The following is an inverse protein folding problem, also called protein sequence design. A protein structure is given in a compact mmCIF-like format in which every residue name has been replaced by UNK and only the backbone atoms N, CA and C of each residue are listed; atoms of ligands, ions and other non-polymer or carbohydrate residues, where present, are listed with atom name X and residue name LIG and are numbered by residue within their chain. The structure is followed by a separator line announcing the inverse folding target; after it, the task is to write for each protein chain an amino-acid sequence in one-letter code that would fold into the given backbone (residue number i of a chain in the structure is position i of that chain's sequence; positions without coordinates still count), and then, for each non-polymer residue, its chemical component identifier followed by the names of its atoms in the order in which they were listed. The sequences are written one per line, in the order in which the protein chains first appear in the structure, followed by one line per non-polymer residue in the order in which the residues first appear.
data_IF_823420955683
#
_entry.id   IF_823420955683
#
_cell.length_a   1.000
_cell.length_b   1.000
_cell.length_c   1.000
_cell.angle_alpha   90.00
_cell.angle_beta   90.00
_cell.angle_gamma   90.00
#
_symmetry.space_group_name_H-M   'P 1'
#
loop_
_entity.id
_entity.type
_entity.pdbx_description
1 polymer ?
#
# COMPACT_ATOMS: atom_id res chain seq x y z
N UNK A 1 19.45 6.07 14.07
CA UNK A 1 18.76 4.98 14.36
C UNK A 1 18.05 4.64 13.29
N UNK A 2 17.47 3.45 12.74
CA UNK A 2 17.07 3.07 11.72
C UNK A 2 15.68 3.02 11.37
N UNK A 3 15.20 3.53 10.54
CA UNK A 3 13.72 4.13 10.00
C UNK A 3 13.00 2.82 10.50
N UNK A 4 11.89 2.64 10.42
CA UNK A 4 10.92 1.45 10.62
C UNK A 4 9.54 2.00 9.50
N UNK A 5 9.46 1.70 8.28
CA UNK A 5 8.58 1.74 7.60
C UNK A 5 7.35 1.00 7.91
N UNK A 6 7.87 0.01 8.31
CA UNK A 6 6.70 -1.30 8.70
C UNK A 6 6.74 -2.41 7.59
N UNK A 7 5.96 -3.22 7.18
CA UNK A 7 5.79 -4.53 6.32
C UNK A 7 4.20 -3.96 5.90
N UNK A 8 3.91 -3.72 4.53
CA UNK A 8 2.59 -4.51 4.17
C UNK A 8 1.94 -5.59 4.67
N UNK A 9 2.79 -6.72 4.58
CA UNK A 9 2.17 -7.98 5.14
C UNK A 9 2.53 -7.68 6.47
N UNK A 10 1.18 -7.59 7.76
CA UNK A 10 1.78 -8.04 9.06
C UNK A 10 2.05 -9.08 9.32
N UNK A 11 3.45 -8.76 10.22
CA UNK A 11 4.30 -10.27 11.24
C UNK A 11 3.20 -11.22 11.56
N UNK A 12 2.30 -10.43 12.60
CA UNK A 12 1.25 -11.23 13.15
C UNK A 12 0.22 -11.88 12.47
N UNK A 13 -0.18 -11.81 11.18
CA UNK A 13 -1.13 -12.91 10.59
C UNK A 13 -0.55 -13.93 9.92
N UNK A 14 0.80 -13.90 9.61
CA UNK A 14 1.57 -14.79 9.34
C UNK A 14 2.19 -15.95 10.60
N UNK A 15 2.24 -15.15 11.89
CA UNK A 15 2.50 -15.95 12.81
C UNK A 15 0.97 -16.45 13.40
N UNK A 16 0.20 -15.95 13.18
CA UNK A 16 -0.61 -16.32 13.19
C UNK A 16 -1.51 -17.93 12.43
N UNK A 17 -1.12 -17.49 11.58
CA UNK A 17 -1.70 -18.60 10.45
C UNK A 17 -0.72 -19.95 10.47
N UNK A 18 0.49 -19.83 11.17
CA UNK A 18 1.18 -20.60 11.29
C UNK A 18 1.20 -21.42 12.26
N UNK A 19 0.52 -20.18 13.11
CA UNK A 19 0.09 -21.23 14.88
C UNK A 19 -1.64 -22.03 14.43
N UNK A 20 -2.26 -21.34 13.99
CA UNK A 20 -3.40 -21.71 13.32
C UNK A 20 -3.47 -23.62 12.53
N UNK A 21 -2.01 -23.53 11.76
CA UNK A 21 -1.56 -24.35 10.96
C UNK A 21 -0.86 -25.72 12.12
N UNK A 22 -0.21 -25.05 12.77
CA UNK A 22 0.17 -26.12 13.91
C UNK A 22 -0.81 -26.74 15.18
N UNK A 23 -1.51 -25.82 15.50
CA UNK A 23 -2.83 -26.49 16.12
C UNK A 23 -3.66 -27.33 15.99
N UNK A 24 -3.98 -27.19 14.41
CA UNK A 24 -5.02 -28.08 13.44
C UNK A 24 -4.25 -29.51 13.24
N UNK A 25 -2.69 -29.70 13.09
CA UNK A 25 -2.02 -30.41 12.73
C UNK A 25 -1.84 -31.15 14.30
N UNK A 26 -1.81 -30.72 15.30
CA UNK A 26 -1.29 -31.27 16.74
C UNK A 26 -2.74 -32.08 17.12
N UNK A 27 -3.80 -31.30 16.80
CA UNK A 27 -5.52 -31.70 17.07
C UNK A 27 -5.61 -32.89 16.42
N UNK A 28 -5.19 -32.49 14.79
CA UNK A 28 -5.54 -34.03 13.96
C UNK A 28 -4.73 -35.44 14.62
N UNK A 29 -3.10 -35.25 14.73
CA UNK A 29 -2.95 -36.34 15.52
C UNK A 29 -3.29 -36.79 16.82
N UNK A 30 -3.55 -35.91 17.46
CA UNK A 30 -4.22 -36.64 18.82
C UNK A 30 -5.29 -36.54 18.68
N UNK A 31 -6.11 -36.62 17.79
CA UNK A 31 -7.58 -37.39 17.57
C UNK A 31 -7.26 -38.60 16.60
N UNK A 32 -6.65 -38.66 15.85
CA UNK A 32 -6.15 -40.38 15.16
C UNK A 32 -5.45 -41.09 15.97
N UNK A 33 -4.28 -40.71 16.65
CA UNK A 33 -3.63 -41.43 17.47
C UNK A 33 -4.21 -41.93 19.27
N UNK A 34 -4.86 -41.26 19.68
CA UNK A 34 -5.54 -41.37 20.55
C UNK A 34 -7.19 -42.06 21.14
N UNK A 35 -6.97 -42.74 22.10
CA UNK A 35 -8.74 -43.32 21.97
C UNK A 35 -10.28 -42.42 22.34
N UNK A 36 -10.09 -40.57 22.20
CA UNK A 36 -10.58 -39.47 22.70
C UNK A 36 -12.11 -39.88 22.12
N UNK A 37 -11.90 -40.20 20.22
CA UNK A 37 -13.25 -40.38 20.00
C UNK A 37 -13.50 -42.00 19.59
N UNK A 38 -14.11 -42.56 20.13
CA UNK A 38 -14.65 -43.79 20.20
C UNK A 38 -15.07 -44.04 18.85
N UNK A 39 -16.06 -43.70 18.26
CA UNK A 39 -16.48 -43.64 16.73
C UNK A 39 -15.56 -43.57 16.16
N UNK A 40 -15.47 -44.56 15.07
CA UNK A 40 -14.41 -45.06 13.96
C UNK A 40 -14.29 -43.57 13.11
N UNK A 41 -15.73 -43.62 12.24
CA UNK A 41 -16.19 -42.85 11.25
C UNK A 41 -15.91 -41.38 12.26
N UNK A 42 -16.52 -40.72 13.39
CA UNK A 42 -16.40 -39.71 13.87
C UNK A 42 -14.52 -39.27 13.62
N UNK A 43 -13.97 -40.33 14.11
CA UNK A 43 -12.29 -39.65 14.36
C UNK A 43 -12.05 -39.61 13.06
N UNK A 44 -11.92 -40.67 12.13
CA UNK A 44 -11.77 -39.97 10.65
C UNK A 44 -12.43 -39.09 9.85
N UNK A 45 -13.69 -38.77 10.27
CA UNK A 45 -14.03 -37.14 9.70
C UNK A 45 -13.25 -36.04 10.29
N UNK A 46 -12.88 -35.68 11.66
CA UNK A 46 -12.75 -35.12 12.23
C UNK A 46 -11.06 -34.97 12.54
N UNK A 47 -10.13 -36.22 12.26
CA UNK A 47 -8.96 -36.22 11.72
C UNK A 47 -8.36 -35.37 10.55
N UNK A 48 -9.16 -36.07 9.40
CA UNK A 48 -9.44 -35.52 7.88
C UNK A 48 -9.58 -33.85 7.89
N UNK A 49 -11.07 -34.01 8.45
CA UNK A 49 -10.87 -32.13 8.29
C UNK A 49 -10.07 -31.45 9.07
N UNK A 50 -9.44 -31.87 10.22
CA UNK A 50 -8.54 -31.35 10.97
C UNK A 50 -7.05 -31.30 9.81
N UNK A 51 -6.73 -32.63 9.08
CA UNK A 51 -5.31 -32.50 8.32
C UNK A 51 -5.83 -31.43 7.29
N UNK A 52 -6.54 -30.95 6.50
CA UNK A 52 -7.22 -30.01 5.70
C UNK A 52 -7.49 -29.12 6.10
N UNK A 53 -7.75 -28.50 6.95
CA UNK A 53 -7.50 -27.00 7.51
C UNK A 53 -6.14 -26.87 7.76
N UNK A 54 -5.23 -27.49 8.51
CA UNK A 54 -3.97 -27.51 8.89
C UNK A 54 -3.42 -27.42 7.56
N UNK A 55 -3.22 -28.09 6.52
CA UNK A 55 -3.03 -28.18 5.57
C UNK A 55 -2.74 -26.44 4.99
N UNK A 56 -4.34 -26.25 4.72
CA UNK A 56 -4.68 -24.88 4.28
C UNK A 56 -4.15 -23.84 4.74
N UNK A 57 -4.33 -23.61 6.00
CA UNK A 57 -3.83 -22.58 6.73
C UNK A 57 -2.24 -22.71 6.70
N UNK A 58 -1.39 -23.81 6.92
CA UNK A 58 0.09 -23.89 6.67
C UNK A 58 0.27 -23.37 5.12
N UNK A 59 -0.26 -23.43 4.00
CA UNK A 59 -0.56 -23.27 2.51
C UNK A 59 -0.45 -21.64 2.76
N UNK A 60 -1.30 -21.29 3.39
CA UNK A 60 -1.86 -19.55 3.52
C UNK A 60 -0.77 -19.04 3.92
N UNK A 61 0.10 -19.82 5.91
CA UNK A 61 1.41 -19.17 6.13
C UNK A 61 2.29 -18.89 5.51
N UNK A 62 3.03 -19.80 4.40
CA UNK A 62 3.66 -20.13 3.46
C UNK A 62 3.47 -18.79 2.47
N UNK A 63 2.88 -18.90 1.95
CA UNK A 63 2.34 -17.81 1.22
C UNK A 63 2.41 -16.33 1.80
N UNK A 64 1.56 -15.72 2.78
CA UNK A 64 2.06 -14.74 3.71
C UNK A 64 3.67 -14.37 3.99
N UNK A 65 4.37 -15.42 4.39
CA UNK A 65 5.59 -14.81 4.55
C UNK A 65 6.55 -14.56 3.13
N UNK A 66 5.87 -15.29 2.28
CA UNK A 66 6.49 -14.87 0.88
C UNK A 66 6.64 -13.47 0.72
N UNK A 67 4.66 -12.95 0.75
CA UNK A 67 4.26 -11.30 0.69
C UNK A 67 5.56 -10.63 1.65
N UNK A 68 5.63 -11.26 2.89
CA UNK A 68 6.08 -10.48 4.20
C UNK A 68 7.82 -10.05 3.79
N UNK A 69 8.66 -11.27 3.12
CA UNK A 69 9.75 -11.17 2.68
C UNK A 69 9.77 -10.46 0.97
N UNK A 70 8.89 -9.87 0.01
CA UNK A 70 8.73 -9.30 -0.75
C UNK A 70 8.71 -8.08 -0.41
N UNK A 71 8.00 -7.61 0.75
CA UNK A 71 7.28 -6.72 0.97
C UNK A 71 8.10 -5.64 1.90
N UNK A 72 9.41 -6.48 2.13
CA UNK A 72 10.41 -6.26 3.21
C UNK A 72 11.00 -4.92 2.87
N UNK A 73 11.05 -3.75 3.46
CA UNK A 73 11.90 -2.41 2.99
C UNK A 73 13.48 -2.62 2.68
N UNK A 74 14.12 -3.65 3.66
CA UNK A 74 14.98 -4.14 3.88
C UNK A 74 15.31 -5.49 3.08
N UNK A 75 14.90 -6.45 2.73
CA UNK A 75 14.77 -7.59 2.12
C UNK A 75 15.43 -7.53 1.04
N UNK A 76 15.44 -8.96 0.45
CA UNK A 76 16.53 -8.96 -0.92
C UNK A 76 15.90 -8.56 -1.67
N UNK A 77 14.23 -8.55 -1.92
CA UNK A 77 13.30 -7.99 -3.25
C UNK A 77 13.07 -6.42 -3.03
N UNK A 78 12.92 -6.31 -1.81
CA UNK A 78 12.49 -4.96 -1.44
C UNK A 78 11.97 -4.06 -1.94
N UNK A 79 10.63 -4.46 -2.71
CA UNK A 79 9.24 -4.46 -3.38
C UNK A 79 8.95 -2.90 -3.16
N UNK A 80 8.68 -2.63 -1.70
CA UNK A 80 8.01 -1.61 -0.88
C UNK A 80 9.23 -0.60 -1.61
N UNK A 81 10.10 -0.65 -1.03
CA UNK A 81 11.32 0.55 -1.69
C UNK A 81 11.18 0.99 -2.92
N UNK A 82 11.69 -0.16 -3.69
CA UNK A 82 11.45 0.03 -5.49
C UNK A 82 10.26 1.09 -5.88
N UNK A 83 9.10 0.71 -5.40
CA UNK A 83 7.83 1.87 -5.69
C UNK A 83 7.93 2.45 -4.88
N UNK A 84 7.92 2.75 -3.52
CA UNK A 84 8.46 3.83 -3.04
C UNK A 84 9.00 5.15 -3.72
N UNK A 85 10.69 4.73 -4.04
CA UNK A 85 11.43 5.39 -4.87
C UNK A 85 11.26 5.40 -5.86
N UNK A 86 10.61 4.51 -6.96
CA UNK A 86 9.66 4.89 -8.34
C UNK A 86 8.58 5.70 -8.46
N UNK A 87 7.88 6.26 -7.55
CA UNK A 87 6.92 6.80 -7.23
C UNK A 87 7.67 8.26 -7.48
N UNK A 88 8.53 8.56 -6.30
CA UNK A 88 9.29 9.63 -5.81
C UNK A 88 9.81 10.15 -7.18
N UNK A 89 10.20 9.54 -8.02
CA UNK A 89 11.24 10.12 -8.96
C UNK A 89 10.56 10.67 -10.22
N UNK A 90 9.30 10.59 -10.03
CA UNK A 90 8.69 11.48 -11.07
C UNK A 90 8.19 12.57 -10.28
N UNK A 91 8.45 12.92 -8.98
CA UNK A 91 7.76 14.42 -8.59
C UNK A 91 9.64 15.22 -8.36
N UNK A 92 8.81 16.68 -8.99
CA UNK A 92 10.31 17.54 -8.66
C UNK A 92 9.62 18.81 -8.64
N UNK A 93 9.94 19.49 -7.40
CA UNK A 93 9.32 20.84 -6.95
C UNK A 93 10.40 22.08 -7.05
N UNK A 94 9.99 23.02 -7.37
CA UNK A 94 10.49 24.41 -7.61
C UNK A 94 10.93 24.63 -6.27
N UNK A 95 12.29 25.20 -5.65
CA UNK A 95 12.44 25.67 -4.17
C UNK A 95 10.94 26.49 -3.03
N UNK A 96 10.88 26.02 -2.51
CA UNK A 96 10.09 26.75 -1.73
C UNK A 96 8.62 26.32 -1.75
N UNK A 97 8.77 25.34 -3.09
CA UNK A 97 7.70 24.34 -3.34
C UNK A 97 6.87 23.96 -2.13
N UNK A 98 5.56 23.16 -2.26
CA UNK A 98 5.06 22.43 -0.99
C UNK A 98 4.38 20.87 -1.41
N UNK A 99 5.15 19.99 -1.32
CA UNK A 99 3.95 18.37 -2.12
C UNK A 99 3.23 17.80 -0.97
N UNK A 100 2.54 17.39 -1.43
CA UNK A 100 1.31 16.55 -0.39
C UNK A 100 1.02 15.01 -0.59
N UNK A 101 1.02 14.02 0.53
CA UNK A 101 1.15 12.68 -0.06
C UNK A 101 0.32 12.42 0.86
N UNK A 102 -0.66 11.62 0.28
CA UNK A 102 -2.42 11.47 0.60
C UNK A 102 -1.99 9.89 0.85
N UNK A 103 -2.75 9.54 2.17
CA UNK A 103 -2.39 8.24 2.59
C UNK A 103 -1.01 7.78 3.08
N UNK A 104 0.04 8.80 3.69
CA UNK A 104 1.27 8.62 3.83
C UNK A 104 1.61 7.33 4.87
N UNK A 105 0.97 6.78 5.57
CA UNK A 105 1.42 5.71 6.19
C UNK A 105 2.22 5.55 7.33
N UNK A 106 3.55 4.86 7.13
CA UNK A 106 4.60 4.79 7.57
C UNK A 106 5.41 6.59 7.42
N UNK A 107 5.33 7.20 5.87
CA UNK A 107 5.59 8.48 5.74
C UNK A 107 6.72 8.34 4.64
N UNK A 108 6.39 6.42 4.22
CA UNK A 108 7.79 6.55 3.40
C UNK A 108 7.83 7.35 2.27
N UNK A 109 6.78 7.56 1.36
CA UNK A 109 6.84 8.35 0.19
C UNK A 109 7.07 9.40 0.37
N UNK A 110 6.35 9.91 1.32
CA UNK A 110 6.58 11.62 2.08
C UNK A 110 7.92 11.82 1.98
N UNK A 111 8.66 11.17 2.68
CA UNK A 111 10.38 11.14 3.43
C UNK A 111 11.34 10.59 1.75
N UNK A 112 10.79 9.88 0.97
CA UNK A 112 11.70 10.09 -0.28
C UNK A 112 11.15 11.00 -1.10
N UNK A 113 10.30 11.61 -1.31
CA UNK A 113 10.31 12.90 -2.35
C UNK A 113 10.57 14.07 -1.36
N UNK A 114 10.84 14.11 -0.42
CA UNK A 114 11.25 14.85 0.39
C UNK A 114 12.79 14.99 0.68
N UNK A 115 13.69 13.93 0.47
CA UNK A 115 14.71 13.57 -0.21
C UNK A 115 15.18 14.16 -1.28
N UNK A 116 14.49 14.03 -2.52
CA UNK A 116 14.78 14.14 -3.87
C UNK A 116 14.02 16.09 -4.05
N UNK A 117 13.57 16.55 -3.21
CA UNK A 117 13.59 18.21 -3.16
C UNK A 117 13.32 18.76 -1.77
N UNK A 118 14.94 18.85 -1.64
CA UNK A 118 15.26 19.63 -0.53
C UNK A 118 15.27 20.76 0.05
N UNK A 119 15.07 21.45 -0.67
CA UNK A 119 14.54 22.70 -0.67
C UNK A 119 13.06 22.71 -0.96
N UNK A 120 12.00 21.86 -0.98
CA UNK A 120 10.95 22.08 -0.84
C UNK A 120 10.25 21.28 0.76
N UNK A 121 9.00 21.15 0.84
CA UNK A 121 8.40 21.06 2.17
C UNK A 121 7.29 19.88 1.51
N UNK A 122 7.31 19.11 2.40
CA UNK A 122 6.52 17.80 1.82
C UNK A 122 5.45 17.35 3.24
N UNK A 123 4.56 17.62 3.04
CA UNK A 123 3.11 17.19 4.17
C UNK A 123 2.37 15.35 3.99
N UNK A 124 2.23 15.01 4.48
CA UNK A 124 2.10 13.70 4.70
C UNK A 124 0.46 13.56 5.57
N UNK A 125 -0.11 13.13 5.03
CA UNK A 125 -1.73 12.85 5.60
C UNK A 125 -1.97 11.46 5.89
N UNK A 126 -2.52 11.23 6.48
CA UNK A 126 -3.13 9.92 6.98
C UNK A 126 -4.40 9.78 7.95
N UNK A 127 -5.33 9.31 7.73
CA UNK A 127 -6.87 8.36 8.50
C UNK A 127 -6.09 8.09 9.76
N UNK A 128 -5.15 7.42 9.96
CA UNK A 128 -4.26 6.46 10.77
C UNK A 128 -5.77 5.43 11.79
N UNK A 129 -6.23 5.33 11.14
CA UNK A 129 -7.49 4.46 11.72
C UNK A 129 -7.26 2.90 12.64
N UNK A 130 -8.17 2.74 13.12
CA UNK A 130 -7.97 1.26 14.23
C UNK A 130 -7.49 0.45 13.27
N UNK A 131 -7.93 0.27 11.87
CA UNK A 131 -7.58 -1.05 10.79
C UNK A 131 -6.16 -1.19 10.38
N UNK A 132 -5.36 0.09 10.61
CA UNK A 132 -3.78 0.23 10.51
C UNK A 132 -3.23 0.58 11.75
N UNK A 133 -3.34 0.42 12.79
CA UNK A 133 -3.13 0.20 14.19
C UNK A 133 -1.28 0.60 14.17
N UNK A 134 -0.80 -0.08 13.21
CA UNK A 134 0.70 -0.17 13.28
C UNK A 134 1.61 1.32 12.23
N UNK A 135 0.61 2.08 11.57
CA UNK A 135 0.97 2.97 10.95
C UNK A 135 0.09 4.14 12.16
N UNK A 136 0.82 5.17 12.50
CA UNK A 136 0.78 6.59 13.09
C UNK A 136 1.78 7.65 12.96
N UNK A 137 1.03 9.19 13.48
CA UNK A 137 2.09 9.95 13.48
C UNK A 137 3.27 9.97 14.03
N UNK A 138 3.35 9.71 14.81
CA UNK A 138 4.85 9.73 15.50
C UNK A 138 5.89 8.51 14.98
N UNK A 139 5.24 7.68 14.68
CA UNK A 139 6.29 6.61 13.35
C UNK A 139 6.63 7.77 12.22
N UNK A 140 6.00 7.82 11.74
CA UNK A 140 6.45 8.92 10.75
C UNK A 140 7.17 9.87 11.10
N UNK A 141 7.34 10.79 12.02
CA UNK A 141 8.06 11.57 12.59
C UNK A 141 9.35 10.81 12.87
N UNK A 142 9.03 10.18 13.93
CA UNK A 142 10.81 9.17 14.02
C UNK A 142 11.36 8.92 12.73
N UNK A 143 10.77 8.07 11.41
CA UNK A 143 11.36 7.98 10.12
C UNK A 143 11.89 8.53 9.70
N UNK A 144 11.06 9.96 10.08
CA UNK A 144 11.93 11.46 9.10
C UNK A 144 13.45 11.56 9.75
N UNK A 145 13.20 11.92 11.06
CA UNK A 145 14.52 11.69 11.86
C UNK A 145 15.70 10.86 12.08
N UNK A 146 15.05 9.60 11.59
CA UNK A 146 15.93 8.50 11.42
C UNK A 146 16.88 8.13 10.19
N UNK A 147 16.21 9.02 9.30
CA UNK A 147 16.18 9.36 7.20
C UNK A 147 17.40 10.88 7.55
N UNK A 148 17.25 11.91 8.66
CA UNK A 148 17.80 12.68 8.36
C UNK A 148 17.18 13.88 7.57
N UNK A 149 15.74 13.45 7.45
CA UNK A 149 14.65 14.27 6.67
C UNK A 149 13.78 15.53 8.00
N UNK A 150 14.29 16.76 7.36
CA UNK A 150 13.75 17.98 8.28
C UNK A 150 12.65 18.78 7.47
N UNK A 151 12.39 18.73 6.46
CA UNK A 151 11.38 19.09 5.39
C UNK A 151 10.02 18.32 5.22
N UNK A 152 9.56 17.90 6.21
CA UNK A 152 8.59 17.18 6.34
C UNK A 152 7.60 17.25 7.50
N UNK A 153 6.34 16.98 7.80
CA UNK A 153 5.17 17.19 8.10
C UNK A 153 4.31 16.75 8.13
N UNK A 154 3.75 16.02 9.46
CA UNK A 154 2.68 14.64 9.17
C UNK A 154 1.38 15.15 10.08
N UNK A 155 0.34 14.92 9.28
CA UNK A 155 -0.86 15.46 9.85
C UNK A 155 -2.25 14.76 9.61
N UNK A 156 -2.56 14.43 10.54
CA UNK A 156 -3.90 13.63 10.32
C UNK A 156 -5.27 14.17 9.51
N UNK A 157 -5.75 13.52 8.58
CA UNK A 157 -6.36 13.86 7.41
C UNK A 157 -7.36 12.67 6.29
N UNK A 158 -8.27 12.94 5.95
CA UNK A 158 -8.93 12.02 5.03
C UNK A 158 -8.95 12.23 3.60
N UNK A 159 -8.50 11.32 2.87
CA UNK A 159 -8.41 11.52 1.49
C UNK A 159 -9.52 11.70 0.89
N UNK A 160 -11.06 11.18 1.07
CA UNK A 160 -12.24 11.59 0.59
C UNK A 160 -12.98 12.91 0.33
N UNK A 161 -12.05 14.00 1.27
CA UNK A 161 -12.49 15.02 1.83
C UNK A 161 -11.09 15.72 2.14
N UNK A 162 -10.41 16.66 1.70
CA UNK A 162 -9.17 16.96 1.91
C UNK A 162 -9.29 18.44 3.08
N UNK A 163 -8.65 18.49 3.68
CA UNK A 163 -8.75 19.57 4.67
C UNK A 163 -7.83 20.94 4.42
N UNK A 164 -8.11 21.31 2.62
CA UNK A 164 -7.26 22.14 2.25
C UNK A 164 -7.78 22.81 0.79
N UNK A 165 -7.34 23.67 0.80
CA UNK A 165 -7.53 24.43 -0.16
C UNK A 165 -7.63 24.58 -1.17
N UNK A 166 -8.17 24.67 -2.84
CA UNK A 166 -7.94 24.29 -4.45
C UNK A 166 -6.68 25.15 -4.00
N UNK A 167 -5.98 24.30 -5.09
CA UNK A 167 -4.64 24.89 -5.70
C UNK A 167 -3.44 25.02 -4.95
N UNK A 168 -3.48 24.73 -3.65
CA UNK A 168 -2.34 24.66 -2.53
C UNK A 168 -1.04 23.94 -2.66
N UNK A 169 -1.24 23.22 -3.41
CA UNK A 169 0.25 22.39 -3.32
C UNK A 169 1.23 22.04 -4.99
N UNK A 170 2.18 21.96 -4.70
CA UNK A 170 2.91 22.09 -6.18
C UNK A 170 3.32 20.90 -6.28
N UNK A 171 2.94 19.72 -5.91
CA UNK A 171 2.96 18.12 -6.09
C UNK A 171 1.70 17.64 -5.16
N UNK A 172 1.16 15.98 -5.73
CA UNK A 172 0.56 15.49 -5.21
C UNK A 172 0.81 14.05 -5.17
N UNK A 173 0.95 13.35 -4.49
CA UNK A 173 1.38 11.85 -4.36
C UNK A 173 0.41 10.81 -3.68
N UNK A 174 0.65 9.69 -4.44
CA UNK A 174 -0.14 8.48 -3.32
C UNK A 174 -0.24 7.18 -3.37
N UNK A 175 0.25 6.41 -2.51
CA UNK A 175 1.01 5.24 -3.42
C UNK A 175 -0.24 4.07 -2.31
N UNK A 176 -0.89 3.42 -2.64
CA UNK A 176 -2.03 2.46 -2.08
C UNK A 176 -2.95 2.30 -1.02
N UNK A 177 -3.68 3.54 -1.41
CA UNK A 177 -4.64 3.89 -0.34
C UNK A 177 -6.12 3.85 -1.15
N UNK A 178 -6.65 4.40 -2.01
CA UNK A 178 -8.13 4.32 -2.86
C UNK A 178 -8.55 3.62 -2.71
N UNK A 179 -7.89 1.96 -3.46
CA UNK A 179 -8.31 0.88 -3.63
C UNK A 179 -9.09 0.49 -1.98
N UNK A 180 -8.22 0.61 -0.82
CA UNK A 180 -8.85 0.39 0.15
C UNK A 180 -10.18 0.94 1.21
N UNK A 181 -10.44 2.93 0.54
CA UNK A 181 -11.66 3.47 0.85
C UNK A 181 -12.44 2.72 0.32
N UNK A 182 -13.72 2.40 0.96
CA UNK A 182 -15.00 2.44 0.96
C UNK A 182 -16.08 3.06 0.20
N UNK A 183 -15.79 3.13 -1.24
CA UNK A 183 -16.24 3.97 -2.35
C UNK A 183 -16.92 3.51 -3.59
N UNK A 184 -17.95 3.81 -4.26
CA UNK A 184 -18.56 3.76 -5.74
C UNK A 184 -18.14 4.38 -6.58
N UNK A 185 -16.78 5.55 -6.22
CA UNK A 185 -16.46 6.46 -6.96
C UNK A 185 -15.24 6.61 -6.68
N UNK A 186 -14.44 5.72 -7.05
CA UNK A 186 -12.76 6.07 -6.54
C UNK A 186 -12.19 7.29 -7.81
N UNK A 187 -12.79 7.70 -8.32
CA UNK A 187 -12.38 8.43 -9.94
C UNK A 187 -12.66 9.47 -8.85
N UNK A 188 -13.84 9.80 -8.40
CA UNK A 188 -14.48 11.20 -7.42
C UNK A 188 -12.74 11.53 -6.39
N UNK A 189 -12.63 10.48 -5.77
CA UNK A 189 -11.21 11.09 -4.36
C UNK A 189 -10.30 10.69 -5.45
N UNK A 190 -10.07 10.50 -6.19
CA UNK A 190 -8.67 10.56 -7.61
C UNK A 190 -8.75 12.49 -7.49
N UNK A 191 -10.21 12.77 -7.81
CA UNK A 191 -10.56 14.07 -8.50
C UNK A 191 -10.43 14.85 -7.46
N UNK A 192 -10.93 14.83 -6.10
CA UNK A 192 -10.95 15.72 -4.65
C UNK A 192 -9.14 15.68 -4.58
N UNK A 193 -8.35 14.45 -4.92
CA UNK A 193 -6.85 14.58 -4.59
C UNK A 193 -5.78 15.69 -5.51
N UNK A 194 -6.95 15.59 -6.60
CA UNK A 194 -6.30 16.81 -7.69
C UNK A 194 -6.65 18.24 -7.54
N UNK A 195 -7.49 18.37 -6.88
CA UNK A 195 -8.20 19.73 -6.57
C UNK A 195 -7.60 20.50 -5.97
N UNK A 196 -6.98 20.12 -5.15
CA UNK A 196 -5.74 20.42 -4.65
C UNK A 196 -4.28 20.63 -4.98
N UNK A 197 -4.09 20.27 -5.70
CA UNK A 197 -2.61 20.65 -7.23
C UNK A 197 -3.00 21.98 -7.61
N UNK A 198 -1.81 22.88 -7.63
CA UNK A 198 -2.04 23.79 -8.24
C UNK A 198 -1.58 24.00 -10.27
N UNK A 199 -2.05 24.59 -10.44
CA UNK A 199 -1.83 24.78 -12.03
C UNK A 199 -0.09 24.78 -12.02
N UNK A 200 0.35 23.62 -13.21
CA UNK A 200 1.53 23.60 -13.45
C UNK A 200 2.44 22.53 -12.14
N UNK A 201 1.86 22.13 -11.26
CA UNK A 201 2.01 21.16 -10.34
C UNK A 201 1.92 19.85 -11.19
N UNK A 202 2.90 18.78 -10.27
CA UNK A 202 2.69 17.38 -10.96
C UNK A 202 2.26 16.70 -9.83
N UNK A 203 1.55 15.29 -10.38
CA UNK A 203 0.93 14.23 -9.42
C UNK A 203 1.85 13.45 -9.87
N UNK A 204 1.78 11.85 -8.85
CA UNK A 204 2.32 10.67 -8.91
C UNK A 204 1.24 9.82 -8.30
N UNK A 205 0.28 9.06 -8.54
CA UNK A 205 -0.60 8.80 -7.70
C UNK A 205 -0.99 6.87 -8.51
N UNK A 206 0.00 6.05 -7.40
CA UNK A 206 -0.15 5.04 -7.59
C UNK A 206 -1.20 3.58 -6.67
N UNK A 207 -2.16 3.08 -7.61
CA UNK A 207 -2.96 1.96 -6.63
C UNK A 207 -3.32 1.30 -7.71
N UNK A 208 -4.42 0.18 -6.94
CA UNK A 208 -3.99 -0.99 -8.43
C UNK A 208 -5.44 -0.61 -8.50
N UNK A 209 -5.56 0.07 -9.85
CA UNK A 209 -6.63 0.70 -10.48
C UNK A 209 -7.05 -0.41 -11.77
N UNK A 210 -7.47 -1.55 -10.92
CA UNK A 210 -8.39 -2.11 -12.03
C UNK A 210 -9.42 -1.84 -12.63
N UNK A 211 -10.09 -2.35 -13.36
CA UNK A 211 -12.00 -2.04 -14.16
C UNK A 211 -12.73 -1.89 -13.17
N UNK A 212 -12.79 -3.07 -12.16
CA UNK A 212 -14.02 -3.38 -11.16
C UNK A 212 -13.59 -2.61 -9.92
N UNK A 213 -12.65 -2.37 -10.04
CA UNK A 213 -12.43 -1.22 -8.84
C UNK A 213 -12.32 0.86 -9.12
N UNK A 214 -12.17 1.43 -10.38
CA UNK A 214 -11.91 2.40 -10.69
C UNK A 214 -12.67 2.79 -12.13
N UNK A 215 -13.19 1.36 -12.55
CA UNK A 215 -14.27 2.02 -14.49
C UNK A 215 -13.11 2.51 -15.12
N UNK A 216 -13.11 2.87 -16.10
CA UNK A 216 -12.69 3.29 -17.02
C UNK A 216 -11.36 4.29 -16.95
N UNK A 217 -9.94 3.92 -16.71
CA UNK A 217 -8.78 4.68 -15.97
C UNK A 217 -8.44 5.39 -17.63
N UNK A 218 -8.71 5.59 -18.40
CA UNK A 218 -7.72 5.44 -19.81
C UNK A 218 -8.91 6.50 -20.19
N UNK A 219 -10.21 6.16 -20.05
CA UNK A 219 -11.18 7.80 -19.92
C UNK A 219 -11.07 8.88 -19.41
N UNK A 220 -11.08 8.29 -17.65
CA UNK A 220 -10.35 9.32 -16.77
C UNK A 220 -9.19 10.17 -17.14
N UNK A 221 -8.12 9.55 -17.85
CA UNK A 221 -6.97 10.40 -18.65
C UNK A 221 -7.12 11.47 -19.38
N UNK A 222 -7.76 10.98 -20.42
CA UNK A 222 -8.56 11.69 -21.15
C UNK A 222 -9.40 12.77 -20.84
N UNK A 223 -10.18 12.41 -20.01
CA UNK A 223 -10.83 13.90 -19.31
C UNK A 223 -9.98 14.31 -18.22
N UNK A 224 -8.92 14.56 -17.84
CA UNK A 224 -7.85 14.87 -17.04
C UNK A 224 -7.15 15.70 -18.44
N UNK A 225 -7.11 15.59 -19.69
CA UNK A 225 -6.17 16.03 -20.63
C UNK A 225 -7.25 17.05 -21.94
N UNK A 226 -8.63 16.88 -21.16
CA UNK A 226 -9.77 18.02 -21.81
C UNK A 226 -9.46 19.19 -21.05
N UNK A 227 -9.14 18.61 -19.86
CA UNK A 227 -9.57 19.75 -18.34
C UNK A 227 -7.96 20.52 -18.20
N UNK A 228 -7.46 20.63 -19.42
CA UNK A 228 -6.21 21.06 -19.16
C UNK A 228 -5.12 20.52 -18.70
N UNK A 229 -5.04 19.18 -18.28
CA UNK A 229 -3.84 18.81 -17.50
C UNK A 229 -3.04 18.12 -18.58
N UNK A 230 -1.60 18.22 -18.29
CA UNK A 230 -0.56 18.00 -19.16
C UNK A 230 0.30 16.61 -19.33
N UNK A 231 1.16 15.77 -20.14
CA UNK A 231 2.14 14.77 -19.77
C UNK A 231 0.60 14.11 -18.94
N UNK A 232 -0.24 13.59 -18.88
CA UNK A 232 -1.26 12.49 -18.40
C UNK A 232 -0.42 11.17 -18.97
N UNK A 233 -0.36 10.53 -18.12
CA UNK A 233 -0.21 9.24 -18.31
C UNK A 233 -0.79 8.18 -17.76
N UNK A 234 -0.83 6.87 -17.71
CA UNK A 234 -1.49 5.73 -17.21
C UNK A 234 -0.17 4.37 -17.24
N UNK A 235 0.82 4.73 -16.70
CA UNK A 235 1.76 3.74 -17.12
C UNK A 235 1.53 2.65 -16.06
N UNK A 236 1.06 1.10 -16.71
CA UNK A 236 1.15 -0.17 -16.31
C UNK A 236 2.46 -0.42 -15.30
N UNK A 237 2.68 -0.68 -13.83
CA UNK A 237 3.30 -0.94 -13.11
C UNK A 237 3.34 -2.56 -12.78
N UNK A 238 2.73 -3.29 -13.72
CA UNK A 238 2.76 -5.07 -13.54
C UNK A 238 3.63 -5.37 -14.31
N UNK A 239 4.02 -5.06 -15.71
CA UNK A 239 5.06 -4.94 -16.56
C UNK A 239 6.49 -5.14 -16.92
N UNK A 240 6.84 -5.26 -15.33
CA UNK A 240 8.32 -4.82 -15.29
C UNK A 240 8.77 -3.65 -15.06
N UNK A 241 7.72 -2.99 -14.82
CA UNK A 241 8.36 -1.11 -14.30
C UNK A 241 8.51 -1.53 -12.80
N UNK A 242 7.68 -2.15 -11.83
CA UNK A 242 8.05 -2.39 -10.49
C UNK A 242 8.01 -3.90 -9.90
N UNK A 243 7.15 -4.87 -10.86
CA UNK A 243 7.09 -5.83 -10.88
C UNK A 243 6.77 -7.01 -11.82
N UNK A 244 6.82 -8.03 -12.30
CA UNK A 244 6.61 -8.61 -13.28
C UNK A 244 5.35 -9.08 -13.22
N UNK A 245 4.76 -9.52 -13.95
CA UNK A 245 3.23 -9.64 -14.21
C UNK A 245 2.84 -11.14 -13.51
N UNK A 246 3.80 -12.14 -13.24
CA UNK A 246 3.89 -13.20 -12.72
C UNK A 246 4.06 -12.78 -10.84
N UNK A 247 4.67 -11.73 -10.42
CA UNK A 247 4.91 -11.19 -9.00
C UNK A 247 3.51 -10.60 -9.20
N UNK A 248 2.84 -9.89 -9.67
CA UNK A 248 1.97 -8.88 -9.44
C UNK A 248 0.80 -10.05 -9.40
N UNK A 249 0.65 -10.93 -10.11
CA UNK A 249 -0.70 -11.61 -9.84
C UNK A 249 -0.29 -12.71 -8.48
N UNK A 250 0.30 -13.31 -8.34
CA UNK A 250 0.75 -14.09 -7.04
C UNK A 250 0.72 -13.20 -5.82
N UNK A 251 1.21 -11.59 -5.79
CA UNK A 251 0.90 -11.03 -4.76
C UNK A 251 -0.49 -10.07 -4.70
N UNK A 252 -1.31 -10.43 -5.40
CA UNK A 252 -2.36 -9.62 -5.34
C UNK A 252 -2.42 -8.44 -5.97
N UNK A 253 -1.59 -7.98 -6.75
CA UNK A 253 -1.57 -6.42 -7.10
C UNK A 253 -1.61 -5.98 -8.68
N UNK A 254 -2.10 -7.39 -9.47
CA UNK A 254 -2.55 -7.25 -10.43
C UNK A 254 -3.40 -6.04 -10.82
N UNK A 255 -3.18 -5.36 -11.61
CA UNK A 255 -3.83 -3.96 -12.54
C UNK A 255 -3.14 -2.34 -11.43
N UNK A 256 -2.44 -2.60 -11.22
CA UNK A 256 -1.29 -2.09 -10.58
C UNK A 256 -1.25 -0.86 -11.60
N UNK A 257 -1.15 0.74 -11.26
CA UNK A 257 -1.18 1.69 -12.61
C UNK A 257 -0.47 2.83 -11.69
N UNK A 258 0.11 3.50 -12.19
CA UNK A 258 0.60 4.57 -11.87
C UNK A 258 -0.15 5.63 -12.72
N UNK A 259 -0.65 6.53 -12.56
CA UNK A 259 -0.67 7.99 -13.29
C UNK A 259 -0.56 9.27 -12.66
N UNK A 260 0.50 8.96 -13.88
CA UNK A 260 1.30 10.77 -13.61
C UNK A 260 0.86 12.03 -14.04
N UNK A 261 1.57 12.83 -14.35
CA UNK A 261 1.25 14.55 -15.21
C UNK A 261 1.24 15.73 -14.56
N UNK A 262 0.81 16.34 -15.21
CA UNK A 262 0.83 17.93 -14.65
C UNK A 262 -0.60 18.63 -14.91
N UNK A 263 -0.83 19.41 -14.03
CA UNK A 263 -2.21 20.45 -13.97
C UNK A 263 -1.91 21.38 -14.47
#
# INVERSE_FOLDING_TARGET
MKPDYKNWMPKGMVCSAAAGAAGCLGLAAVCGCTGLIKNKSCRRAATGGLLLAGTCAGGAALWMEGLYRAFSYDGKRQMSRQIIEGIASYVTLPAGGVGLDVGCGSGALTIACAKRNPQARFVGIDRWGAEYASYNKPLCEANAVAEGVENTEFRQGNAVKLPFADECFDAVTSNYVYHNIPSRDRQAILLETLRVLKKGGCFAIHDIMSKAKYGDMEALADKLRRMGYEKVELIDTTNDKFMSPFEAAWMGLSGSKLLVGSK
#
